data_IF_130550189107
#
_entry.id   IF_130550189107
#
_cell.length_a   1.000
_cell.length_b   1.000
_cell.length_c   1.000
_cell.angle_alpha   90.00
_cell.angle_beta   90.00
_cell.angle_gamma   90.00
#
_symmetry.space_group_name_H-M   'P 1'
#
loop_
_entity.id
_entity.type
_entity.pdbx_description
1 polymer ?
#
# COMPACT_ATOMS: atom_id res chain seq x y z
N UNK A 1 -34.53 6.56 -16.63
CA UNK A 1 -35.25 5.40 -15.72
C UNK A 1 -36.20 5.07 -16.28
N UNK A 2 -36.77 4.06 -16.86
CA UNK A 2 -37.59 3.72 -17.45
C UNK A 2 -38.37 2.86 -16.57
N UNK A 3 -39.53 3.17 -16.40
CA UNK A 3 -40.58 2.28 -15.63
C UNK A 3 -41.31 1.50 -16.92
N UNK A 4 -41.31 0.18 -16.51
CA UNK A 4 -41.84 -1.15 -17.17
C UNK A 4 -43.03 -1.06 -16.74
N UNK A 5 -44.26 -0.29 -16.87
CA UNK A 5 -45.48 -1.27 -15.65
C UNK A 5 -46.28 -2.62 -16.47
N UNK A 6 -46.24 -3.63 -16.28
CA UNK A 6 -47.09 -4.61 -16.47
C UNK A 6 -48.36 -4.65 -15.88
N UNK A 7 -48.72 -4.50 -17.32
CA UNK A 7 -50.34 -4.59 -16.40
C UNK A 7 -51.21 -5.81 -16.99
N UNK A 8 -51.19 -6.54 -15.86
CA UNK A 8 -52.00 -8.07 -16.28
C UNK A 8 -53.76 -7.80 -16.16
N UNK A 9 -53.97 -8.07 -17.18
CA UNK A 9 -55.30 -8.57 -17.49
C UNK A 9 -55.73 -9.56 -17.16
N UNK A 10 -56.34 -10.07 -16.33
CA UNK A 10 -57.50 -11.58 -16.63
C UNK A 10 -58.51 -10.99 -17.13
N UNK A 11 -58.85 -12.49 -17.99
CA UNK A 11 -60.44 -12.58 -18.13
C UNK A 11 -61.19 -11.82 -19.26
N UNK A 12 -61.47 -13.06 -20.69
CA UNK A 12 -63.34 -12.83 -20.77
C UNK A 12 -63.51 -12.18 -22.48
N UNK A 13 -63.40 -13.81 -23.04
CA UNK A 13 -64.49 -14.29 -24.48
C UNK A 13 -64.61 -12.68 -25.32
N UNK A 14 -64.10 -12.68 -26.47
CA UNK A 14 -64.92 -12.51 -27.07
C UNK A 14 -64.81 -11.11 -28.10
N UNK A 15 -64.09 -10.77 -29.16
CA UNK A 15 -63.80 -9.91 -29.75
C UNK A 15 -62.76 -9.01 -30.51
N UNK A 16 -62.79 -9.61 -32.09
CA UNK A 16 -61.72 -9.09 -32.81
C UNK A 16 -61.69 -7.85 -32.96
N UNK A 17 -60.81 -7.12 -32.46
CA UNK A 17 -60.64 -5.37 -32.80
C UNK A 17 -59.83 -5.41 -33.65
N UNK A 18 -59.63 -4.60 -35.10
CA UNK A 18 -58.81 -4.79 -36.03
C UNK A 18 -58.55 -3.71 -36.03
N UNK A 19 -57.30 -3.43 -35.62
CA UNK A 19 -56.66 -2.10 -35.12
C UNK A 19 -55.81 -1.72 -36.67
N UNK A 20 -56.33 -0.57 -37.45
CA UNK A 20 -55.90 -0.06 -38.99
C UNK A 20 -55.06 0.49 -38.04
N UNK A 21 -53.48 0.25 -38.33
CA UNK A 21 -52.17 1.11 -37.90
C UNK A 21 -51.95 2.58 -39.10
N UNK A 22 -52.77 3.20 -38.62
CA UNK A 22 -52.06 4.29 -39.95
C UNK A 22 -50.77 4.45 -39.69
N UNK A 23 -49.91 5.28 -40.76
CA UNK A 23 -48.13 5.19 -40.57
C UNK A 23 -48.16 6.95 -39.87
N UNK A 24 -47.51 6.82 -39.20
CA UNK A 24 -46.86 8.03 -38.88
C UNK A 24 -46.14 8.58 -39.28
N UNK A 25 -46.03 9.79 -40.03
CA UNK A 25 -44.89 10.37 -40.86
C UNK A 25 -43.76 10.60 -39.48
N UNK A 26 -42.94 9.71 -39.82
CA UNK A 26 -41.03 9.84 -39.13
C UNK A 26 -40.83 11.57 -39.65
N UNK A 27 -41.10 12.40 -39.20
CA UNK A 27 -40.26 13.58 -38.96
C UNK A 27 -38.86 13.27 -38.32
N UNK A 28 -38.18 12.48 -38.72
CA UNK A 28 -36.46 12.62 -37.66
C UNK A 28 -35.90 13.72 -38.89
N UNK A 29 -35.53 14.74 -37.89
CA UNK A 29 -34.34 15.72 -38.30
C UNK A 29 -32.97 14.85 -38.29
N UNK A 30 -32.58 15.02 -39.36
CA UNK A 30 -31.41 14.49 -40.07
C UNK A 30 -30.54 15.28 -39.76
N UNK A 31 -29.59 15.09 -38.48
CA UNK A 31 -28.52 15.65 -38.32
C UNK A 31 -27.62 15.83 -37.29
N UNK A 32 -27.85 14.99 -35.85
CA UNK A 32 -27.07 15.13 -34.74
C UNK A 32 -26.09 13.53 -34.63
N UNK A 33 -24.94 13.63 -35.41
CA UNK A 33 -24.26 12.85 -34.83
C UNK A 33 -23.96 12.65 -33.50
N UNK A 34 -24.29 12.12 -32.42
CA UNK A 34 -23.95 12.10 -31.08
C UNK A 34 -22.25 11.59 -30.83
N UNK A 35 -21.61 12.64 -31.16
CA UNK A 35 -20.28 11.99 -30.88
C UNK A 35 -19.84 10.89 -29.18
N UNK A 36 -20.09 9.68 -29.72
CA UNK A 36 -19.93 9.07 -28.28
C UNK A 36 -18.52 9.43 -27.55
N UNK A 37 -18.23 10.19 -27.24
CA UNK A 37 -16.47 10.27 -26.45
C UNK A 37 -16.57 9.06 -25.61
N UNK A 38 -16.31 8.34 -25.95
CA UNK A 38 -15.71 7.21 -24.88
C UNK A 38 -14.71 7.44 -24.33
N UNK A 39 -15.10 7.89 -22.94
CA UNK A 39 -14.19 8.32 -22.00
C UNK A 39 -13.55 6.96 -21.58
N UNK A 40 -12.23 6.60 -21.80
CA UNK A 40 -12.38 5.40 -20.97
C UNK A 40 -12.39 5.37 -19.37
N UNK A 41 -13.34 4.08 -18.93
CA UNK A 41 -13.35 3.85 -17.29
C UNK A 41 -11.98 4.30 -16.82
N UNK A 42 -11.56 5.05 -16.59
CA UNK A 42 -10.43 5.49 -15.92
C UNK A 42 -10.13 3.91 -15.06
N UNK A 43 -9.27 3.13 -14.90
CA UNK A 43 -9.48 2.00 -13.89
C UNK A 43 -8.71 2.88 -12.96
N UNK A 44 -9.34 3.14 -11.84
CA UNK A 44 -9.18 3.15 -10.22
C UNK A 44 -8.48 2.14 -10.16
N UNK A 45 -7.56 2.25 -10.18
CA UNK A 45 -6.29 1.36 -9.17
C UNK A 45 -6.68 1.16 -7.57
N UNK A 46 -6.64 0.19 -6.74
CA UNK A 46 -7.36 0.24 -5.66
C UNK A 46 -6.15 1.33 -4.98
N UNK A 47 -6.57 2.58 -4.43
CA UNK A 47 -5.85 3.47 -3.38
C UNK A 47 -4.53 2.41 -2.67
N UNK A 48 -3.36 2.60 -2.37
CA UNK A 48 -2.34 1.53 -1.62
C UNK A 48 -3.31 2.06 -0.27
N UNK A 49 -2.56 0.96 0.79
CA UNK A 49 -3.19 0.95 1.74
C UNK A 49 -2.01 1.78 2.96
N UNK A 50 -1.37 2.28 1.94
CA UNK A 50 -0.39 3.48 2.93
C UNK A 50 -0.09 4.88 1.98
N UNK A 51 0.63 5.27 2.23
CA UNK A 51 0.82 6.66 1.85
C UNK A 51 2.19 7.04 1.08
N UNK A 52 2.68 7.78 0.28
CA UNK A 52 3.39 8.50 -0.10
C UNK A 52 4.56 8.62 1.09
N UNK A 53 3.99 9.20 1.75
CA UNK A 53 4.85 9.73 3.17
C UNK A 53 5.01 8.75 3.90
N UNK A 54 4.46 7.55 3.70
CA UNK A 54 4.96 5.95 4.50
C UNK A 54 6.00 5.41 4.14
N UNK A 55 5.48 5.74 2.52
CA UNK A 55 6.55 4.92 1.68
C UNK A 55 7.95 5.40 1.76
N UNK A 56 8.13 6.99 1.76
CA UNK A 56 9.18 7.66 2.07
C UNK A 56 9.96 7.19 3.32
N UNK A 57 9.19 6.97 4.28
CA UNK A 57 10.12 7.14 5.69
C UNK A 57 10.43 5.65 6.06
N UNK A 58 9.41 5.03 5.28
CA UNK A 58 10.33 3.34 5.15
C UNK A 58 11.63 3.42 4.54
N UNK A 59 11.48 3.83 2.95
CA UNK A 59 12.30 4.23 2.13
C UNK A 59 13.77 4.38 2.73
N UNK A 60 13.78 5.80 3.43
CA UNK A 60 14.90 6.33 4.00
C UNK A 60 15.34 5.95 5.42
N UNK A 61 14.29 5.01 5.96
CA UNK A 61 15.06 3.72 7.27
C UNK A 61 15.93 3.16 6.87
N UNK A 62 15.39 2.22 5.59
CA UNK A 62 16.11 1.51 4.77
C UNK A 62 17.37 1.52 4.07
N UNK A 63 17.29 2.81 3.73
CA UNK A 63 18.57 3.84 3.48
C UNK A 63 19.73 4.04 4.21
N UNK A 64 19.33 4.69 5.33
CA UNK A 64 20.13 4.91 6.46
C UNK A 64 20.89 3.67 7.34
N UNK A 65 20.05 2.88 7.39
CA UNK A 65 20.13 1.43 8.65
C UNK A 65 20.56 0.54 7.53
N UNK A 66 20.29 0.59 6.37
CA UNK A 66 20.69 -0.95 5.38
C UNK A 66 21.23 -0.95 4.11
N UNK A 67 21.33 0.38 3.84
CA UNK A 67 21.18 0.89 2.62
C UNK A 67 22.49 0.21 1.82
N UNK A 68 23.93 -0.74 2.70
CA UNK A 68 24.86 -1.04 1.75
C UNK A 68 24.62 -2.53 2.06
N UNK A 69 24.03 -3.05 3.23
CA UNK A 69 23.33 -4.44 2.98
C UNK A 69 22.72 -5.07 2.03
N UNK A 70 23.06 -6.37 2.16
CA UNK A 70 22.33 -7.13 0.83
C UNK A 70 21.06 -6.84 1.20
N UNK A 71 20.00 -7.27 -0.15
CA UNK A 71 18.69 -7.06 -0.14
C UNK A 71 17.88 -7.95 0.87
N UNK A 72 17.83 -9.14 1.32
CA UNK A 72 17.47 -9.69 2.29
C UNK A 72 17.61 -9.02 3.79
N UNK A 73 18.99 -8.46 4.08
CA UNK A 73 18.80 -7.11 5.22
C UNK A 73 18.29 -5.79 5.15
N UNK A 74 18.19 -5.74 4.18
CA UNK A 74 17.16 -4.05 4.03
C UNK A 74 15.94 -4.52 3.84
N UNK A 75 15.34 -5.93 3.84
CA UNK A 75 13.79 -6.38 3.96
C UNK A 75 13.74 -6.75 4.97
N UNK A 76 14.69 -7.52 5.93
CA UNK A 76 14.46 -7.48 7.42
C UNK A 76 14.46 -6.04 8.75
N UNK A 77 15.27 -5.20 7.96
CA UNK A 77 15.31 -3.74 8.45
C UNK A 77 13.74 -3.11 8.50
N UNK A 78 13.21 -3.31 6.74
CA UNK A 78 11.62 -2.99 6.55
C UNK A 78 10.86 -3.43 7.53
N UNK A 79 10.61 -4.51 7.42
CA UNK A 79 10.05 -5.96 8.09
C UNK A 79 10.07 -5.36 9.78
N UNK A 80 10.94 -5.28 10.39
CA UNK A 80 10.90 -4.41 12.03
C UNK A 80 10.42 -3.13 12.39
N UNK A 81 10.43 -2.33 10.81
CA UNK A 81 9.74 -0.96 11.04
C UNK A 81 8.09 -1.34 11.49
N UNK A 82 7.99 -2.27 10.45
CA UNK A 82 6.36 -2.68 10.14
C UNK A 82 5.62 -3.70 11.55
N UNK A 83 7.05 -4.00 11.82
CA UNK A 83 6.62 -4.97 13.19
C UNK A 83 6.28 -4.00 14.36
N UNK A 84 7.12 -3.29 14.45
CA UNK A 84 7.02 -2.15 15.42
C UNK A 84 5.39 -1.35 15.30
N UNK A 85 5.04 -1.09 13.63
CA UNK A 85 3.96 -0.07 13.72
C UNK A 85 2.60 -0.49 14.49
N UNK A 86 2.53 -2.03 14.50
CA UNK A 86 1.83 -3.03 14.66
C UNK A 86 2.18 -3.73 16.06
N UNK A 87 3.04 -3.47 16.85
CA UNK A 87 2.73 -2.97 18.21
C UNK A 87 2.64 -2.22 19.10
N UNK A 88 1.93 -2.36 20.15
CA UNK A 88 1.02 -1.13 20.36
C UNK A 88 2.02 -0.35 21.71
N UNK A 89 3.34 -1.13 22.14
CA UNK A 89 4.26 -0.15 22.62
C UNK A 89 5.12 0.83 21.65
N UNK A 90 5.00 0.95 20.48
CA UNK A 90 5.23 1.46 19.82
C UNK A 90 4.44 2.86 18.83
N UNK A 91 4.82 3.73 18.15
CA UNK A 91 4.10 4.19 17.66
C UNK A 91 3.06 3.83 16.62
N UNK A 92 2.10 4.09 16.45
CA UNK A 92 0.89 3.49 15.36
C UNK A 92 1.40 4.10 13.66
N UNK A 93 2.09 4.38 13.20
CA UNK A 93 2.77 5.11 12.00
C UNK A 93 4.19 5.20 11.44
N UNK A 94 4.14 4.24 10.24
CA UNK A 94 5.36 3.86 10.28
C UNK A 94 6.44 5.21 9.77
N UNK A 95 5.90 6.96 9.92
CA UNK A 95 6.67 8.04 10.02
C UNK A 95 6.99 8.12 11.66
N UNK A 96 5.95 7.74 12.28
CA UNK A 96 6.02 8.41 13.80
C UNK A 96 7.33 7.45 14.26
N UNK A 97 7.08 5.72 13.72
CA UNK A 97 8.39 5.01 14.16
C UNK A 97 9.86 4.92 13.81
N UNK A 98 10.29 6.15 12.77
CA UNK A 98 10.68 5.67 11.89
C UNK A 98 11.82 7.20 12.63
N UNK A 99 10.80 8.18 12.97
CA UNK A 99 10.80 9.31 13.38
C UNK A 99 10.92 9.62 15.44
N UNK A 100 10.60 8.71 15.45
CA UNK A 100 10.85 7.83 17.39
C UNK A 100 12.04 8.69 17.74
N UNK A 101 12.48 9.32 18.87
CA UNK A 101 13.18 9.63 19.66
C UNK A 101 13.99 9.02 20.11
N UNK A 102 15.13 9.12 19.59
CA UNK A 102 16.19 7.59 20.00
C UNK A 102 16.20 6.09 19.21
N UNK A 103 15.39 6.21 18.37
CA UNK A 103 14.91 5.18 17.88
C UNK A 103 16.22 4.75 16.28
N UNK A 104 16.48 6.37 16.00
CA UNK A 104 17.63 6.00 14.92
C UNK A 104 18.19 6.91 14.66
N UNK A 105 19.45 7.09 14.72
CA UNK A 105 21.15 8.02 15.16
C UNK A 105 20.58 9.01 13.75
N UNK A 106 21.04 9.23 12.74
CA UNK A 106 20.42 9.62 12.17
C UNK A 106 18.65 10.25 11.92
N UNK A 107 17.64 10.37 12.51
CA UNK A 107 17.06 10.64 12.48
C UNK A 107 16.99 11.68 13.63
N UNK A 108 17.58 11.67 14.29
CA UNK A 108 17.93 12.63 15.52
C UNK A 108 18.00 14.11 15.23
N UNK A 109 18.85 14.38 14.34
CA UNK A 109 19.09 15.45 13.00
C UNK A 109 18.07 15.89 12.32
N UNK A 110 16.83 17.08 12.75
CA UNK A 110 16.13 17.46 12.15
C UNK A 110 15.53 18.02 10.82
N UNK A 111 17.26 18.63 10.79
CA UNK A 111 17.55 18.79 9.28
C UNK A 111 17.25 17.67 8.15
N UNK A 112 17.79 16.61 8.48
CA UNK A 112 17.57 15.39 7.45
C UNK A 112 16.54 14.72 7.37
N UNK A 113 15.78 15.10 8.22
CA UNK A 113 14.53 14.12 8.03
C UNK A 113 14.02 14.20 6.51
N UNK A 114 13.89 15.65 6.47
CA UNK A 114 13.21 15.65 4.59
C UNK A 114 14.22 15.93 3.30
N UNK A 115 15.28 16.03 3.86
CA UNK A 115 16.22 15.56 2.84
C UNK A 115 15.89 14.51 1.84
N UNK A 116 15.61 14.62 0.95
CA UNK A 116 15.74 13.81 -0.27
C UNK A 116 17.31 12.78 -0.75
N UNK A 117 17.57 11.41 0.07
CA UNK A 117 18.71 10.84 -0.56
C UNK A 117 18.56 10.83 -2.60
N UNK A 118 19.55 10.01 -2.74
CA UNK A 118 19.63 10.25 -4.16
C UNK A 118 21.00 9.25 -4.41
N UNK A 119 20.90 8.30 -6.21
CA UNK A 119 21.87 7.31 -6.10
C UNK A 119 21.48 5.85 -5.83
N UNK A 120 22.05 5.45 -6.51
CA UNK A 120 21.20 3.23 -6.18
C UNK A 120 21.05 2.88 -5.27
N UNK A 121 21.84 3.41 -4.13
CA UNK A 121 20.97 2.71 -2.56
C UNK A 121 20.10 3.58 -2.51
N UNK A 122 19.53 4.19 -2.66
CA UNK A 122 18.31 5.24 -2.71
C UNK A 122 16.92 4.81 -3.46
N UNK A 123 17.93 4.45 -5.02
CA UNK A 123 16.65 3.98 -5.45
C UNK A 123 15.93 2.31 -5.27
N UNK A 124 17.47 1.28 -4.92
CA UNK A 124 16.71 0.15 -3.92
C UNK A 124 16.36 0.11 -2.92
N UNK A 125 16.32 1.11 -2.21
CA UNK A 125 15.96 0.94 -0.58
C UNK A 125 13.85 1.37 -0.82
N UNK A 126 13.85 2.37 -1.80
CA UNK A 126 12.46 2.71 -2.44
C UNK A 126 11.93 1.70 -2.65
N UNK A 127 12.79 0.75 -4.14
CA UNK A 127 12.35 -0.35 -4.58
C UNK A 127 11.50 -1.35 -3.34
N UNK A 128 12.68 -1.56 -2.11
CA UNK A 128 12.24 -2.79 -1.03
C UNK A 128 11.09 -2.40 -0.15
N UNK A 129 10.97 -0.90 -0.07
CA UNK A 129 9.74 -0.19 0.88
C UNK A 129 8.50 -0.93 0.18
N UNK A 130 8.83 -0.27 -1.10
CA UNK A 130 7.54 -0.21 -1.68
C UNK A 130 7.06 -2.10 -2.16
N UNK A 131 8.01 -2.61 -2.21
CA UNK A 131 7.59 -3.94 -2.37
C UNK A 131 6.94 -4.79 -0.90
N UNK A 132 7.36 -4.07 0.09
CA UNK A 132 7.25 -4.90 1.74
C UNK A 132 6.09 -3.99 1.89
N UNK A 133 5.43 -2.77 1.68
CA UNK A 133 4.46 -2.27 1.77
C UNK A 133 2.94 -2.76 0.99
N UNK A 134 3.56 -3.29 -0.41
CA UNK A 134 2.55 -4.19 -1.18
C UNK A 134 2.50 -5.62 -0.68
N UNK A 135 3.06 -6.35 0.20
CA UNK A 135 2.87 -7.19 0.72
C UNK A 135 3.57 -8.33 -0.44
N UNK A 136 4.23 -7.91 -1.07
CA UNK A 136 5.08 -8.82 -1.97
C UNK A 136 6.16 -9.43 -1.49
N UNK A 137 6.48 -9.27 -0.21
CA UNK A 137 7.76 -9.64 0.26
C UNK A 137 7.62 -9.84 1.85
N UNK A 138 7.75 -10.68 3.04
CA UNK A 138 7.96 -10.88 4.18
C UNK A 138 8.88 -11.96 4.81
N UNK A 139 9.09 -11.85 5.24
CA UNK A 139 10.28 -12.91 5.58
C UNK A 139 10.03 -13.53 6.91
N UNK A 140 9.42 -14.74 6.40
CA UNK A 140 9.10 -15.89 8.06
C UNK A 140 9.97 -16.28 8.83
N UNK A 141 9.49 -16.05 10.02
CA UNK A 141 10.29 -16.18 11.22
C UNK A 141 10.75 -14.76 12.22
N UNK A 142 10.48 -13.71 11.34
CA UNK A 142 10.58 -12.21 11.26
C UNK A 142 9.91 -11.37 12.35
N UNK A 143 8.39 -11.97 12.49
CA UNK A 143 6.84 -11.74 12.46
C UNK A 143 7.08 -10.95 13.83
N UNK A 144 7.31 -11.23 15.17
CA UNK A 144 7.70 -10.79 16.20
C UNK A 144 9.09 -10.05 16.85
N UNK A 145 9.99 -9.77 15.92
CA UNK A 145 11.30 -9.01 15.65
C UNK A 145 10.99 -7.67 15.52
N UNK A 146 11.46 -7.31 16.96
CA UNK A 146 11.38 -5.74 16.90
C UNK A 146 12.99 -4.99 17.27
N UNK A 147 14.13 -5.57 17.53
CA UNK A 147 14.82 -4.79 17.91
C UNK A 147 15.52 -5.79 16.66
N UNK A 148 16.84 -5.07 16.38
CA UNK A 148 18.36 -5.35 16.19
C UNK A 148 19.47 -4.58 16.07
N UNK A 149 20.92 -5.06 15.85
CA UNK A 149 21.91 -4.30 16.08
C UNK A 149 22.96 -4.69 15.44
N UNK A 150 23.72 -4.12 14.62
CA UNK A 150 25.17 -4.27 14.24
C UNK A 150 25.99 -5.17 14.82
N UNK A 151 26.38 -6.51 13.72
CA UNK A 151 27.16 -6.95 14.56
C UNK A 151 28.40 -6.91 14.81
N UNK A 152 28.84 -6.29 15.36
CA UNK A 152 30.36 -5.69 15.79
C UNK A 152 30.10 -4.43 17.01
N UNK A 153 28.70 -4.30 17.11
CA UNK A 153 28.43 -3.59 18.30
C UNK A 153 27.31 -5.14 19.21
N UNK A 154 27.57 -4.92 20.38
CA UNK A 154 26.96 -5.65 21.68
C UNK A 154 26.15 -4.93 22.95
N UNK A 155 25.08 -4.01 22.33
CA UNK A 155 24.20 -3.60 23.45
C UNK A 155 23.81 -4.59 24.60
N UNK A 156 24.10 -3.90 26.08
CA UNK A 156 23.26 -4.75 27.22
C UNK A 156 22.24 -5.20 27.02
N UNK A 157 21.16 -4.45 26.42
CA UNK A 157 19.80 -5.15 26.38
C UNK A 157 19.55 -6.53 25.53
N UNK A 158 20.64 -6.86 24.48
CA UNK A 158 20.81 -7.87 23.78
C UNK A 158 20.89 -9.21 24.97
N UNK A 159 21.50 -9.39 25.90
CA UNK A 159 21.60 -10.09 26.93
C UNK A 159 20.35 -10.52 27.44
N UNK A 160 19.38 -9.24 27.47
CA UNK A 160 17.88 -9.87 27.99
C UNK A 160 16.93 -10.28 26.86
N UNK A 161 16.96 -10.52 25.57
CA UNK A 161 16.55 -11.11 24.52
C UNK A 161 16.59 -11.82 24.16
N UNK A 162 15.92 -13.28 23.26
CA UNK A 162 16.61 -13.90 22.11
C UNK A 162 16.71 -13.41 20.42
N UNK A 163 18.10 -14.18 20.52
CA UNK A 163 18.45 -13.60 19.09
C UNK A 163 17.59 -14.71 17.81
N UNK A 164 16.99 -14.02 17.32
CA UNK A 164 16.47 -14.98 16.34
C UNK A 164 17.11 -15.22 14.72
N UNK A 165 17.72 -14.83 14.43
CA UNK A 165 18.71 -14.99 13.52
C UNK A 165 19.94 -13.73 13.17
N UNK A 166 20.74 -13.69 12.31
CA UNK A 166 21.41 -13.08 12.02
C UNK A 166 21.38 -12.93 10.34
N UNK A 167 21.31 -11.43 9.51
CA UNK A 167 21.10 -11.17 7.94
C UNK A 167 21.62 -10.71 7.52
N UNK A 168 22.85 -10.44 6.91
CA UNK A 168 23.76 -9.30 6.44
C UNK A 168 24.72 -9.05 8.07
N UNK A 169 25.22 -8.18 8.40
CA UNK A 169 25.48 -7.16 9.20
C UNK A 169 24.56 -7.23 10.46
N UNK A 170 23.39 -7.83 10.74
CA UNK A 170 22.53 -7.53 11.88
C UNK A 170 22.19 -8.43 12.51
N UNK A 171 22.15 -8.31 13.46
CA UNK A 171 21.15 -9.39 14.84
C UNK A 171 19.90 -9.35 15.00
N UNK A 172 19.14 -10.07 14.61
CA UNK A 172 17.85 -9.49 14.73
C UNK A 172 16.72 -10.20 16.60
N UNK A 173 16.08 -9.68 17.15
CA UNK A 173 15.35 -9.81 18.59
C UNK A 173 14.19 -10.19 18.66
N UNK A 174 14.24 -10.64 19.33
CA UNK A 174 12.39 -10.64 19.88
C UNK A 174 12.94 -10.80 21.49
N UNK A 175 11.36 -10.25 22.01
CA UNK A 175 11.43 -9.85 23.36
C UNK A 175 11.11 -12.04 24.04
N UNK A 176 11.55 -12.27 24.98
CA UNK A 176 10.62 -13.68 26.26
C UNK A 176 9.79 -13.79 25.82
#
# INVERSE_FOLDING_TARGET
MIRIMFNICIGGMGGLIIISAFPVPSNTPQGQVAYQVDIPAKIIEPSPLYTDLDLFCLAKNIFHEAGTEPEMGQYAVAQVTLNRVRNPKYPDSICKVVLDKHQFSWANKRSRHWTLPAGVNWNRSHRIAKSVLDGDQWITGLDDVNYYHADYVSPKWAEQMTEVTQIGRHKFYTHY
#
